data_IF_098584992070
#
_entry.id   IF_098584992070
#
_cell.length_a   1.000
_cell.length_b   1.000
_cell.length_c   1.000
_cell.angle_alpha   90.00
_cell.angle_beta   90.00
_cell.angle_gamma   90.00
#
_symmetry.space_group_name_H-M   'P 1'
#
loop_
_entity.id
_entity.type
_entity.pdbx_description
1 polymer ?
#
# COMPACT_ATOMS: atom_id res chain seq x y z
N UNK A 1 23.75 -1.06 -6.56
CA UNK A 1 22.28 -1.34 -6.74
C UNK A 1 21.42 -1.12 -5.52
N UNK A 2 20.72 -0.28 -5.71
CA UNK A 2 19.83 -0.02 -4.41
C UNK A 2 19.08 -1.44 -4.13
N UNK A 3 19.28 -2.10 -2.78
CA UNK A 3 18.59 -3.21 -2.36
C UNK A 3 17.12 -3.06 -2.49
N UNK A 4 17.07 -4.20 -3.33
CA UNK A 4 15.55 -4.78 -3.69
C UNK A 4 14.60 -4.68 -2.42
N UNK A 5 13.60 -3.45 -2.58
CA UNK A 5 12.76 -3.47 -0.74
C UNK A 5 12.04 -4.73 -1.42
N UNK A 6 12.29 -5.90 -0.51
CA UNK A 6 11.23 -6.62 -0.66
C UNK A 6 10.34 -7.13 0.27
N UNK A 7 9.36 -6.08 0.12
CA UNK A 7 8.61 -5.91 1.28
C UNK A 7 7.34 -6.66 1.07
N UNK A 8 7.12 -7.51 2.08
CA UNK A 8 5.54 -8.39 1.52
C UNK A 8 4.88 -7.09 2.37
N UNK A 9 4.00 -6.65 1.47
CA UNK A 9 2.71 -5.90 1.53
C UNK A 9 1.40 -6.99 2.10
N UNK A 10 1.29 -6.87 3.47
CA UNK A 10 0.19 -6.82 4.64
C UNK A 10 -0.64 -5.85 4.69
N UNK A 11 -2.18 -6.53 5.28
CA UNK A 11 -3.07 -5.65 5.43
C UNK A 11 -2.83 -4.45 6.40
N UNK A 12 -2.02 -4.92 6.94
CA UNK A 12 -1.82 -3.98 8.45
C UNK A 12 -0.44 -2.58 8.03
N UNK A 13 -0.15 -3.10 6.67
CA UNK A 13 0.77 -2.21 5.59
C UNK A 13 0.75 -1.25 4.87
N UNK A 14 -0.92 -2.19 4.30
CA UNK A 14 -1.78 -1.37 3.85
C UNK A 14 -2.01 -0.27 4.21
N UNK A 15 -2.88 -0.49 5.20
CA UNK A 15 -3.39 1.01 6.06
C UNK A 15 -2.59 2.05 6.94
N UNK A 16 -1.26 0.90 7.31
CA UNK A 16 -0.38 1.97 7.68
C UNK A 16 0.12 2.97 7.09
N UNK A 17 0.20 2.49 5.46
CA UNK A 17 0.69 3.58 5.00
C UNK A 17 -0.04 4.50 3.76
N UNK A 18 -1.38 4.37 3.79
CA UNK A 18 -2.50 5.05 4.18
C UNK A 18 -2.56 6.14 5.32
N UNK A 19 -2.49 6.05 6.29
CA UNK A 19 -2.72 6.88 7.30
C UNK A 19 -1.66 7.88 7.75
N UNK A 20 -0.41 7.44 7.18
CA UNK A 20 0.57 7.78 7.58
C UNK A 20 1.05 8.61 6.61
N UNK A 21 0.50 9.11 5.46
CA UNK A 21 0.23 9.85 3.84
C UNK A 21 -1.05 10.52 4.78
N UNK A 22 -1.82 10.57 5.53
CA UNK A 22 -3.02 11.35 5.77
C UNK A 22 -3.76 10.96 4.88
N UNK A 23 -4.43 10.40 3.98
CA UNK A 23 -4.88 9.92 3.19
C UNK A 23 -6.61 8.88 3.38
N UNK A 24 -7.41 9.69 2.74
CA UNK A 24 -8.55 8.56 2.93
C UNK A 24 -8.61 7.61 1.89
N UNK A 25 -9.14 6.39 1.96
CA UNK A 25 -9.37 5.16 1.32
C UNK A 25 -9.42 5.74 -0.54
N UNK A 26 -10.55 6.38 -0.86
CA UNK A 26 -10.91 6.44 -1.46
C UNK A 26 -9.57 7.61 -2.31
N UNK A 27 -8.91 8.23 -1.41
CA UNK A 27 -7.85 9.45 -2.12
C UNK A 27 -6.59 8.33 -2.43
N UNK A 28 -6.31 7.71 -1.51
CA UNK A 28 -5.89 6.32 -1.76
C UNK A 28 -5.53 5.00 -2.64
N UNK A 29 -6.98 4.95 -3.14
CA UNK A 29 -7.42 4.05 -4.07
C UNK A 29 -6.91 4.79 -5.22
N UNK A 30 -7.21 6.21 -5.76
CA UNK A 30 -7.26 6.79 -6.71
C UNK A 30 -5.39 7.20 -7.37
N UNK A 31 -4.62 7.42 -5.95
CA UNK A 31 -3.39 7.14 -6.18
C UNK A 31 -2.86 6.30 -6.46
N UNK A 32 -2.99 5.15 -5.80
CA UNK A 32 -3.08 3.29 -6.46
C UNK A 32 -3.20 3.32 -8.04
N UNK A 33 -4.40 4.18 -8.59
CA UNK A 33 -5.11 3.57 -9.83
C UNK A 33 -5.74 2.29 -9.45
N UNK A 34 -6.23 2.16 -8.47
CA UNK A 34 -7.18 1.30 -8.02
C UNK A 34 -8.45 2.00 -7.22
N UNK A 35 -9.72 0.52 -7.01
CA UNK A 35 -11.12 1.24 -6.34
C UNK A 35 -11.01 1.18 -4.88
N UNK A 36 -12.05 2.38 -4.26
CA UNK A 36 -12.11 2.13 -3.11
C UNK A 36 -12.07 0.31 -2.71
N UNK A 37 -13.19 0.22 -3.26
CA UNK A 37 -13.80 -1.48 -2.59
C UNK A 37 -12.20 -2.60 -2.78
N UNK A 38 -10.97 -2.29 -3.59
CA UNK A 38 -10.37 -3.22 -3.37
C UNK A 38 -9.81 -3.09 -2.09
N UNK A 39 -9.13 -1.42 -2.26
CA UNK A 39 -8.21 -1.19 -0.83
C UNK A 39 -8.73 -1.47 0.47
N UNK A 40 -10.03 -1.30 0.57
CA UNK A 40 -11.03 -1.62 1.39
C UNK A 40 -10.92 -3.38 1.94
N UNK A 41 -10.90 -3.60 0.61
CA UNK A 41 -10.18 -5.11 0.83
C UNK A 41 -9.04 -5.78 1.10
N UNK A 42 -8.49 -4.72 0.80
CA UNK A 42 -6.68 -5.07 0.97
C UNK A 42 -6.59 -5.04 2.24
N UNK A 43 -6.83 -3.89 3.13
CA UNK A 43 -6.89 -3.06 4.25
C UNK A 43 -7.56 -4.26 5.27
N UNK A 44 -8.37 -5.00 5.05
CA UNK A 44 -9.37 -6.07 5.74
C UNK A 44 -8.74 -7.48 5.37
N UNK A 45 -7.57 -7.92 4.75
CA UNK A 45 -7.33 -8.91 4.43
C UNK A 45 -8.08 -10.00 3.14
N UNK A 46 -8.82 -9.21 2.99
CA UNK A 46 -9.86 -10.44 1.92
C UNK A 46 -9.06 -10.53 0.82
N UNK A 47 -8.12 -9.64 -0.23
CA UNK A 47 -7.58 -10.43 -0.72
C UNK A 47 -5.72 -9.56 -1.24
N UNK A 48 -4.96 -9.69 -2.01
CA UNK A 48 -4.08 -9.03 -1.66
C UNK A 48 -3.84 -8.56 -3.15
N UNK A 49 -3.22 -7.30 -3.26
CA UNK A 49 -3.02 -6.06 -3.86
C UNK A 49 -2.33 -7.75 -5.46
N UNK A 50 -2.27 -6.69 -6.54
CA UNK A 50 -1.77 -7.51 -7.49
C UNK A 50 -0.50 -6.81 -7.45
N UNK A 51 0.50 -7.42 -8.59
CA UNK A 51 2.08 -6.75 -8.50
C UNK A 51 2.37 -5.66 -8.81
N UNK A 52 1.19 -5.12 -9.64
CA UNK A 52 1.57 -3.25 -9.67
C UNK A 52 1.58 -2.46 -8.82
N UNK A 53 -0.18 -2.85 -8.40
CA UNK A 53 -0.25 -2.19 -6.65
C UNK A 53 0.57 -2.52 -5.32
N UNK A 54 1.38 -3.50 -5.54
CA UNK A 54 2.55 -3.72 -4.60
C UNK A 54 3.22 -3.25 -4.61
N UNK A 55 4.42 -2.83 -6.37
CA UNK A 55 4.94 -1.93 -6.47
C UNK A 55 4.37 -0.76 -5.89
N UNK A 56 3.70 -0.04 -6.19
CA UNK A 56 3.10 1.33 -5.57
C UNK A 56 3.18 1.59 -4.26
N UNK A 57 2.90 0.47 -3.65
CA UNK A 57 2.32 0.23 -2.65
C UNK A 57 3.78 0.41 -1.55
N UNK A 58 4.87 -0.54 -2.07
CA UNK A 58 6.46 -0.48 -2.21
C UNK A 58 6.99 1.40 -2.05
N UNK A 59 6.91 1.99 -3.01
CA UNK A 59 7.10 3.15 -3.04
C UNK A 59 6.04 4.32 -2.24
N UNK A 60 5.26 4.08 -2.55
CA UNK A 60 4.29 4.90 -1.29
C UNK A 60 4.83 4.57 0.27
N UNK A 61 5.36 3.59 0.82
CA UNK A 61 5.87 2.88 1.97
C UNK A 61 6.95 3.82 2.21
N UNK A 62 8.03 4.13 0.87
CA UNK A 62 9.31 4.61 1.23
C UNK A 62 8.55 5.88 1.35
N UNK A 63 7.86 6.64 0.59
CA UNK A 63 7.24 7.98 0.62
C UNK A 63 6.66 8.54 2.48
N UNK A 64 6.07 7.14 3.03
CA UNK A 64 5.26 7.31 4.29
C UNK A 64 6.56 7.27 5.44
N UNK A 65 8.24 6.79 4.96
CA UNK A 65 9.09 6.36 6.07
C UNK A 65 8.78 4.67 6.26
N UNK A 66 7.94 4.28 6.28
CA UNK A 66 7.70 2.99 6.55
C UNK A 66 8.71 1.92 6.15
N UNK A 67 9.64 1.38 7.40
CA UNK A 67 10.64 0.31 6.52
C UNK A 67 10.03 -1.12 6.33
N UNK A 68 9.63 -2.04 5.74
CA UNK A 68 9.26 -3.33 5.70
C UNK A 68 10.51 -3.76 6.52
N UNK A 69 10.38 -3.92 8.23
CA UNK A 69 11.36 -4.84 9.00
C UNK A 69 10.83 -6.55 8.69
#
# INVERSE_FOLDING_TARGET
MERAFSMRVTPKMVKAIRTELELTQEEFAQRIGSSLGSVSRWENGKNKPGKMASKLLELMAKEAGINGN
#
